data_IF_655894366651
#
_entry.id   IF_655894366651
#
_cell.length_a   1.000
_cell.length_b   1.000
_cell.length_c   1.000
_cell.angle_alpha   90.00
_cell.angle_beta   90.00
_cell.angle_gamma   90.00
#
_symmetry.space_group_name_H-M   'P 1'
#
loop_
_entity.id
_entity.type
_entity.pdbx_description
1 polymer ?
#
# COMPACT_ATOMS: atom_id res chain seq x y z
N UNK A 1 27.37 25.40 -33.05
CA UNK A 1 25.68 25.82 -32.91
C UNK A 1 25.56 23.80 -32.93
N UNK A 2 24.93 23.64 -31.80
CA UNK A 2 24.23 22.85 -31.30
C UNK A 2 24.27 21.10 -31.24
N UNK A 3 24.16 19.99 -30.48
CA UNK A 3 23.94 20.55 -29.04
C UNK A 3 24.77 19.04 -28.49
N UNK A 4 25.26 19.28 -27.27
CA UNK A 4 25.88 18.08 -26.64
C UNK A 4 24.51 18.15 -25.94
N UNK A 5 23.86 16.93 -25.96
CA UNK A 5 23.10 16.29 -25.09
C UNK A 5 23.14 16.01 -23.75
N UNK A 6 23.10 17.02 -22.69
CA UNK A 6 22.91 16.84 -20.97
C UNK A 6 22.00 15.72 -20.70
N UNK A 7 23.19 14.94 -20.34
CA UNK A 7 22.36 13.72 -19.52
C UNK A 7 22.59 14.19 -18.18
N UNK A 8 21.38 14.71 -17.62
CA UNK A 8 21.02 15.13 -16.88
C UNK A 8 20.63 14.23 -15.56
N UNK A 9 22.01 13.65 -14.44
CA UNK A 9 21.13 13.08 -13.18
C UNK A 9 19.75 12.84 -13.25
N UNK A 10 18.74 11.88 -13.08
CA UNK A 10 17.74 12.59 -12.70
C UNK A 10 17.75 12.83 -11.13
N UNK A 11 16.81 14.39 -11.31
CA UNK A 11 17.21 14.61 -9.54
C UNK A 11 16.49 13.88 -8.76
N UNK A 12 17.00 13.82 -7.53
CA UNK A 12 16.39 12.37 -6.56
C UNK A 12 15.18 12.87 -6.06
N UNK A 13 14.34 13.95 -6.63
CA UNK A 13 12.86 14.43 -6.34
C UNK A 13 12.19 13.08 -6.91
N UNK A 14 12.58 13.12 -8.47
CA UNK A 14 11.95 11.84 -9.27
C UNK A 14 11.91 10.58 -8.94
N UNK A 15 12.40 9.95 -7.93
CA UNK A 15 12.84 9.11 -7.48
C UNK A 15 11.94 8.95 -6.16
N UNK A 16 11.86 10.04 -5.17
CA UNK A 16 10.70 10.21 -4.42
C UNK A 16 9.16 10.09 -5.06
N UNK A 17 9.33 10.93 -5.67
CA UNK A 17 7.97 11.07 -6.75
C UNK A 17 7.85 9.12 -7.06
N UNK A 18 8.64 8.71 -7.84
CA UNK A 18 8.47 7.37 -8.80
C UNK A 18 7.57 6.39 -7.63
N UNK A 19 8.74 6.40 -6.15
CA UNK A 19 8.43 5.33 -5.15
C UNK A 19 7.19 5.75 -3.94
N UNK A 20 6.72 7.52 -4.38
CA UNK A 20 5.42 7.68 -3.65
C UNK A 20 4.61 7.31 -4.82
N UNK A 21 4.42 7.22 -5.46
CA UNK A 21 3.53 6.31 -6.83
C UNK A 21 3.41 5.07 -6.35
N UNK A 22 4.40 4.29 -6.78
CA UNK A 22 4.86 2.83 -6.70
C UNK A 22 3.83 2.43 -5.85
N UNK A 23 3.68 3.07 -4.41
CA UNK A 23 3.52 2.89 -3.35
C UNK A 23 1.58 2.69 -2.61
N UNK A 24 1.66 3.79 -3.71
CA UNK A 24 -0.28 4.41 -3.67
C UNK A 24 -0.56 2.89 -4.75
N UNK A 25 -0.27 2.87 -6.02
CA UNK A 25 -1.21 1.74 -6.83
C UNK A 25 -0.79 0.28 -5.77
N UNK A 26 0.42 -0.06 -4.93
CA UNK A 26 0.56 -1.46 -4.55
C UNK A 26 -0.83 -1.13 -3.19
N UNK A 27 -0.64 -0.27 -2.44
CA UNK A 27 -1.73 -0.06 -1.66
C UNK A 27 -3.24 -0.61 -2.27
N UNK A 28 -3.62 0.42 -3.06
CA UNK A 28 -4.70 -0.52 -4.33
C UNK A 28 -5.13 -1.71 -4.74
N UNK A 29 -4.23 -1.75 -5.11
CA UNK A 29 -3.90 -3.32 -5.79
C UNK A 29 -4.08 -4.64 -4.56
N UNK A 30 -3.18 -4.41 -3.42
CA UNK A 30 -3.68 -4.98 -2.43
C UNK A 30 -5.28 -5.21 -1.18
N UNK A 31 -5.30 -4.02 -1.36
CA UNK A 31 -6.44 -3.71 -1.10
C UNK A 31 -7.81 -3.91 -1.55
N UNK A 32 -7.90 -4.04 -2.94
CA UNK A 32 -8.62 -4.71 -4.21
C UNK A 32 -8.35 -6.25 -3.85
N UNK A 33 -7.69 -6.99 -4.07
CA UNK A 33 -6.87 -8.63 -3.72
C UNK A 33 -7.85 -8.76 -2.33
N UNK A 34 -7.16 -8.03 -1.02
CA UNK A 34 -8.11 -8.38 -0.09
C UNK A 34 -9.49 -8.74 0.30
N UNK A 35 -10.33 -7.40 -0.70
CA UNK A 35 -11.73 -7.37 -0.85
C UNK A 35 -11.98 -8.70 -1.48
N UNK A 36 -11.62 -8.97 -2.98
CA UNK A 36 -11.69 -10.23 -3.56
C UNK A 36 -12.01 -11.26 -2.47
N UNK A 37 -10.40 -11.54 -1.94
CA UNK A 37 -10.23 -13.05 -0.99
C UNK A 37 -11.27 -13.04 0.17
N UNK A 38 -11.52 -12.16 1.02
CA UNK A 38 -12.54 -12.05 1.88
C UNK A 38 -13.96 -12.22 1.25
N UNK A 39 -14.62 -11.79 -0.12
CA UNK A 39 -15.69 -12.58 -0.31
C UNK A 39 -15.65 -13.36 -0.78
N UNK A 40 -14.88 -14.60 -1.17
CA UNK A 40 -14.67 -15.84 -1.66
C UNK A 40 -14.20 -16.58 -0.41
N UNK A 41 -14.40 -16.04 0.95
CA UNK A 41 -13.61 -16.42 2.59
C UNK A 41 -12.90 -17.27 1.89
N UNK A 42 -11.63 -17.16 1.01
CA UNK A 42 -10.00 -17.04 1.26
C UNK A 42 -8.95 -17.16 2.48
N UNK A 43 -9.45 -17.26 3.46
CA UNK A 43 -8.71 -16.85 4.62
C UNK A 43 -6.76 -16.51 4.29
N UNK A 44 -6.37 -18.07 3.58
CA UNK A 44 -5.38 -18.47 3.72
C UNK A 44 -4.36 -17.50 2.69
N UNK A 45 -5.21 -16.60 1.40
CA UNK A 45 -4.80 -16.04 0.68
C UNK A 45 -5.01 -14.31 1.34
N UNK A 46 -5.89 -14.27 2.05
CA UNK A 46 -5.60 -12.97 2.84
C UNK A 46 -4.32 -12.82 3.92
N UNK A 47 -4.39 -13.77 4.40
CA UNK A 47 -3.14 -13.97 5.58
C UNK A 47 -1.70 -13.91 5.05
N UNK A 48 -1.60 -14.50 3.65
CA UNK A 48 -0.38 -14.78 3.32
C UNK A 48 0.35 -13.73 1.90
N UNK A 49 -0.84 -13.09 1.69
CA UNK A 49 -0.57 -12.26 0.29
C UNK A 49 -1.22 -10.86 0.82
N UNK A 50 -2.16 -10.46 0.91
CA UNK A 50 -2.47 -9.06 1.08
C UNK A 50 -2.40 -8.38 2.03
N UNK A 51 -2.69 -9.19 3.40
CA UNK A 51 -2.65 -8.52 4.81
C UNK A 51 -1.28 -7.77 5.03
N UNK A 52 -0.59 -8.71 5.19
CA UNK A 52 0.47 -8.79 5.33
C UNK A 52 1.86 -7.59 4.55
N UNK A 53 1.47 -7.27 3.07
CA UNK A 53 1.94 -6.58 2.56
C UNK A 53 0.96 -4.75 2.88
N UNK A 54 0.18 -5.04 3.23
CA UNK A 54 -0.57 -3.51 3.35
C UNK A 54 0.03 -3.29 4.90
N UNK A 55 0.16 -3.91 5.51
CA UNK A 55 0.65 -3.73 6.85
C UNK A 55 2.26 -3.53 6.74
N UNK A 56 2.86 -3.94 5.75
CA UNK A 56 3.92 -3.49 5.66
C UNK A 56 4.23 -1.68 5.02
N UNK A 57 3.15 -1.43 4.17
CA UNK A 57 2.78 -0.61 3.19
C UNK A 57 2.63 0.89 4.72
N UNK A 58 1.45 0.44 5.89
CA UNK A 58 1.48 1.01 6.71
C UNK A 58 2.16 1.20 7.65
N UNK A 59 3.05 0.63 8.27
CA UNK A 59 4.57 0.74 8.68
C UNK A 59 5.41 1.84 8.10
N UNK A 60 5.81 1.87 7.00
CA UNK A 60 6.61 2.22 6.10
C UNK A 60 6.25 4.11 5.69
N UNK A 61 4.68 3.81 5.36
CA UNK A 61 4.02 5.27 4.74
C UNK A 61 2.95 6.42 6.01
N UNK A 62 2.78 5.10 7.16
CA UNK A 62 1.91 5.91 8.01
C UNK A 62 0.63 6.16 7.59
N UNK A 63 0.27 5.73 6.10
CA UNK A 63 -1.12 5.79 5.88
C UNK A 63 -2.36 5.19 5.91
N UNK A 64 -3.18 5.95 6.64
CA UNK A 64 -4.55 5.91 7.36
C UNK A 64 -5.66 4.94 6.48
N UNK A 65 -5.24 5.69 5.44
CA UNK A 65 -6.50 5.00 4.40
C UNK A 65 -5.93 3.36 3.97
N UNK A 66 -5.00 2.94 4.31
CA UNK A 66 -4.95 1.92 4.57
C UNK A 66 -5.81 0.60 5.70
N UNK A 67 -5.52 1.47 6.98
CA UNK A 67 -6.29 0.35 7.68
C UNK A 67 -8.05 1.28 7.82
N UNK A 68 -8.45 1.99 7.11
CA UNK A 68 -9.96 2.44 6.56
C UNK A 68 -9.78 1.44 5.87
N UNK A 69 -8.91 0.90 4.67
CA UNK A 69 -9.37 0.18 3.62
C UNK A 69 -9.53 -1.30 4.45
N UNK A 70 -8.64 -1.80 4.78
CA UNK A 70 -8.90 -3.12 6.00
C UNK A 70 -10.01 -2.92 6.62
N UNK A 71 -10.36 -2.22 7.35
CA UNK A 71 -11.42 -2.46 8.31
C UNK A 71 -13.06 -2.20 7.82
N UNK A 72 -12.70 -1.36 6.20
CA UNK A 72 -14.22 -1.75 5.41
C UNK A 72 -13.85 -3.20 4.89
N UNK A 73 -13.37 -3.78 4.43
CA UNK A 73 -13.19 -5.29 4.11
C UNK A 73 -13.88 -6.09 5.33
N UNK A 74 -12.82 -5.60 6.25
CA UNK A 74 -13.88 -6.69 7.54
C UNK A 74 -14.89 -6.00 8.23
N UNK A 75 -15.43 -5.36 8.05
CA UNK A 75 -16.54 -4.85 8.86
C UNK A 75 -16.18 -4.37 10.26
N UNK A 76 -15.12 -3.70 10.48
CA UNK A 76 -14.64 -3.88 12.03
C UNK A 76 -14.03 -2.21 12.21
N UNK A 77 -13.77 -1.68 13.24
CA UNK A 77 -13.38 -0.32 13.62
C UNK A 77 -12.03 0.16 13.08
N UNK A 78 -11.81 1.11 12.83
CA UNK A 78 -10.81 1.64 12.35
C UNK A 78 -9.02 1.43 13.08
N UNK A 79 -9.89 1.91 14.64
CA UNK A 79 -9.17 1.65 15.66
C UNK A 79 -9.08 0.22 16.15
N UNK A 80 -9.98 -0.58 16.01
CA UNK A 80 -9.96 -2.09 16.42
C UNK A 80 -8.67 -2.59 14.95
N UNK A 81 -8.50 -2.40 14.08
CA UNK A 81 -7.61 -2.53 13.17
C UNK A 81 -6.17 -1.79 13.24
N UNK A 82 -6.24 -0.74 14.19
CA UNK A 82 -4.52 -0.27 14.58
C UNK A 82 -4.23 -0.60 15.92
N UNK A 83 -5.09 -1.24 17.16
CA UNK A 83 -4.79 -1.84 18.25
C UNK A 83 -4.43 -3.18 18.01
N UNK A 84 -4.34 -3.91 16.92
CA UNK A 84 -4.00 -5.34 16.52
C UNK A 84 -2.55 -4.70 15.25
N UNK A 85 -2.23 -3.91 14.87
CA UNK A 85 -1.41 -3.24 14.21
C UNK A 85 0.02 -3.01 15.01
N UNK A 86 -0.36 -2.32 16.31
CA UNK A 86 0.39 -1.45 17.38
C UNK A 86 0.63 -2.52 18.49
N UNK A 87 -0.36 -3.02 18.92
CA UNK A 87 0.03 -3.81 19.84
C UNK A 87 1.02 -5.34 19.86
#
# INVERSE_FOLDING_TARGET
MEGLEQVTPLPKKSSLLKGVGELTQAKSYYLQALQIWAEFNDGYSVQTYSLPRLVALYQQTQDEEILVGIASVFGVGVEEVRGLLEG
#
